data_IF_082793064578
#
_entry.id   IF_082793064578
#
_cell.length_a   1.000
_cell.length_b   1.000
_cell.length_c   1.000
_cell.angle_alpha   90.00
_cell.angle_beta   90.00
_cell.angle_gamma   90.00
#
_symmetry.space_group_name_H-M   'P 1'
#
loop_
_entity.id
_entity.type
_entity.pdbx_description
1 polymer ?
#
# COMPACT_ATOMS: atom_id res chain seq x y z
N UNK A 1 -28.49 14.52 -6.97
CA UNK A 1 -27.81 15.21 -8.08
C UNK A 1 -27.29 13.83 -8.70
N UNK A 2 -27.70 13.70 -10.03
CA UNK A 2 -27.38 13.02 -10.82
C UNK A 2 -25.82 11.81 -10.95
N UNK A 3 -25.40 10.53 -11.25
CA UNK A 3 -24.39 9.80 -10.81
C UNK A 3 -23.72 10.14 -12.07
N UNK A 4 -22.68 11.02 -12.21
CA UNK A 4 -22.35 11.04 -13.56
C UNK A 4 -21.31 9.37 -13.97
N UNK A 5 -21.85 9.37 -15.16
CA UNK A 5 -21.22 7.52 -15.46
C UNK A 5 -19.59 7.86 -15.43
N UNK A 6 -19.40 6.40 -14.91
CA UNK A 6 -17.92 6.26 -15.06
C UNK A 6 -17.11 6.37 -16.45
N UNK A 7 -16.46 7.23 -16.77
CA UNK A 7 -16.19 7.28 -18.29
C UNK A 7 -14.69 6.50 -18.47
N UNK A 8 -15.62 5.70 -19.50
CA UNK A 8 -14.59 4.13 -20.09
C UNK A 8 -13.22 4.87 -19.89
N UNK A 9 -12.06 3.87 -20.11
CA UNK A 9 -10.76 4.00 -20.36
C UNK A 9 -10.82 4.15 -21.73
N UNK A 10 -9.78 5.35 -22.42
CA UNK A 10 -10.03 5.50 -24.05
C UNK A 10 -9.62 4.51 -24.40
N UNK A 11 -10.50 3.90 -25.70
CA UNK A 11 -9.92 3.35 -26.92
C UNK A 11 -9.31 3.45 -27.68
N UNK A 12 -7.79 2.74 -28.11
CA UNK A 12 -7.23 2.68 -28.71
C UNK A 12 -7.80 1.93 -30.03
N UNK A 13 -7.60 2.99 -30.87
CA UNK A 13 -8.35 2.28 -32.03
C UNK A 13 -7.07 2.87 -33.66
N UNK A 14 -6.98 1.68 -34.13
CA UNK A 14 -6.64 1.51 -34.99
C UNK A 14 -7.21 1.86 -36.12
N UNK A 15 -6.72 3.12 -36.58
CA UNK A 15 -7.40 3.35 -38.09
C UNK A 15 -7.54 2.86 -39.29
N UNK A 16 -8.10 1.36 -39.29
CA UNK A 16 -7.87 0.80 -40.99
C UNK A 16 -8.71 1.70 -41.97
N UNK A 17 -7.37 2.26 -42.58
CA UNK A 17 -8.29 2.76 -43.83
C UNK A 17 -8.50 1.46 -44.68
N UNK A 18 -10.19 0.85 -44.93
CA UNK A 18 -10.23 0.25 -45.80
C UNK A 18 -10.34 0.63 -47.42
N UNK A 19 -9.30 -0.06 -47.94
CA UNK A 19 -9.39 -0.18 -49.42
C UNK A 19 -9.30 -1.43 -49.48
N UNK A 20 -10.46 -2.12 -49.98
CA UNK A 20 -10.54 -3.81 -50.34
C UNK A 20 -10.24 -3.98 -51.59
N UNK A 21 -8.64 -4.90 -51.25
CA UNK A 21 -7.97 -5.49 -52.71
C UNK A 21 -7.46 -6.64 -52.10
N UNK A 22 -7.58 -8.17 -52.24
CA UNK A 22 -6.88 -9.19 -52.45
C UNK A 22 -6.38 -9.80 -50.89
N UNK A 23 -7.51 -11.20 -50.83
CA UNK A 23 -7.35 -11.73 -49.98
C UNK A 23 -5.23 -12.23 -49.70
N UNK A 24 -4.58 -12.03 -49.85
CA UNK A 24 -2.89 -13.04 -49.94
C UNK A 24 -2.50 -13.13 -48.66
N UNK A 25 -2.79 -15.02 -48.72
CA UNK A 25 -2.36 -15.33 -47.06
C UNK A 25 -0.62 -14.59 -46.89
N UNK A 26 -0.82 -13.66 -46.02
CA UNK A 26 0.88 -13.37 -45.29
C UNK A 26 1.09 -14.36 -44.90
N UNK A 27 2.31 -15.03 -45.01
CA UNK A 27 3.23 -15.58 -44.60
C UNK A 27 3.62 -14.45 -42.52
N UNK A 28 3.94 -15.10 -41.53
CA UNK A 28 4.17 -14.15 -40.73
C UNK A 28 5.79 -13.54 -40.68
N UNK A 29 5.70 -12.66 -41.75
CA UNK A 29 6.67 -11.53 -42.07
C UNK A 29 6.48 -10.55 -40.71
N UNK A 30 7.27 -10.06 -39.85
CA UNK A 30 7.07 -8.84 -39.02
C UNK A 30 6.25 -7.89 -39.80
N UNK A 31 5.08 -7.63 -39.48
CA UNK A 31 4.85 -6.23 -39.94
C UNK A 31 5.87 -5.08 -39.21
N UNK A 32 6.74 -4.63 -39.85
CA UNK A 32 7.74 -3.62 -39.07
C UNK A 32 7.22 -2.56 -38.48
N UNK A 33 7.47 -2.61 -37.20
CA UNK A 33 7.03 -1.52 -35.67
C UNK A 33 7.11 -0.20 -35.89
N UNK A 34 6.31 0.39 -36.92
CA UNK A 34 6.29 1.56 -37.58
C UNK A 34 5.81 2.87 -36.71
N UNK A 35 6.75 3.21 -35.82
CA UNK A 35 6.12 4.24 -34.94
C UNK A 35 6.16 5.72 -35.26
N UNK A 36 5.83 5.73 -36.76
CA UNK A 36 5.86 7.11 -37.43
C UNK A 36 3.97 6.67 -37.83
N UNK A 37 3.70 5.70 -37.79
CA UNK A 37 1.97 5.20 -38.05
C UNK A 37 1.31 5.48 -36.41
N UNK A 38 1.75 5.50 -35.57
CA UNK A 38 1.43 5.60 -34.08
C UNK A 38 0.76 7.18 -33.67
N UNK A 39 -0.24 7.57 -33.29
CA UNK A 39 -0.60 8.81 -32.70
C UNK A 39 -1.48 8.62 -31.77
N UNK A 40 -0.91 9.03 -30.64
CA UNK A 40 -2.43 9.16 -29.21
C UNK A 40 -3.38 10.24 -29.56
N UNK A 41 -4.58 9.76 -29.16
CA UNK A 41 -5.68 10.81 -29.11
C UNK A 41 -5.24 11.97 -28.39
N UNK A 42 -5.70 13.48 -29.09
CA UNK A 42 -5.30 14.31 -28.71
C UNK A 42 -5.84 14.80 -27.50
N UNK A 43 -4.79 15.50 -26.19
CA UNK A 43 -5.78 15.89 -25.01
C UNK A 43 -5.41 16.99 -24.89
N UNK A 44 -6.19 17.49 -23.62
CA UNK A 44 -5.69 18.85 -23.19
C UNK A 44 -5.49 18.50 -21.36
N UNK A 45 -4.66 19.62 -21.49
CA UNK A 45 -3.44 19.27 -19.83
C UNK A 45 -4.47 19.25 -18.60
N UNK A 46 -5.24 20.51 -18.93
CA UNK A 46 -6.33 20.44 -17.96
C UNK A 46 -6.88 19.50 -17.73
N UNK A 47 -7.28 18.39 -18.64
CA UNK A 47 -8.03 17.49 -18.40
C UNK A 47 -7.54 16.09 -17.25
N UNK A 48 -6.55 16.05 -17.70
CA UNK A 48 -5.52 15.26 -16.83
C UNK A 48 -5.03 15.52 -15.31
N UNK A 49 -4.78 17.19 -14.75
CA UNK A 49 -5.03 17.78 -13.96
C UNK A 49 -6.53 17.32 -13.58
N UNK A 50 -7.55 17.58 -13.33
CA UNK A 50 -8.31 17.51 -13.41
C UNK A 50 -9.39 16.27 -12.70
N UNK A 51 -8.51 15.47 -13.51
CA UNK A 51 -9.03 13.64 -12.92
C UNK A 51 -8.03 13.22 -11.92
N UNK A 52 -6.63 13.56 -12.20
CA UNK A 52 -6.12 13.32 -11.26
C UNK A 52 -6.50 14.34 -9.66
N UNK A 53 -6.67 15.19 -9.45
CA UNK A 53 -7.21 15.72 -8.32
C UNK A 53 -8.66 15.27 -8.20
N UNK A 54 -9.46 15.50 -8.84
CA UNK A 54 -11.17 14.81 -8.32
C UNK A 54 -10.80 13.78 -7.87
N UNK A 55 -10.38 12.94 -8.44
CA UNK A 55 -9.77 11.11 -8.01
C UNK A 55 -9.26 10.93 -6.35
N UNK A 56 -8.41 12.41 -6.43
CA UNK A 56 -7.48 11.82 -4.92
C UNK A 56 -8.31 12.95 -3.74
N UNK A 57 -8.94 14.06 -4.11
CA UNK A 57 -10.34 14.53 -3.12
C UNK A 57 -11.52 13.43 -3.12
N UNK A 58 -11.79 12.63 -3.91
CA UNK A 58 -12.93 11.57 -3.86
C UNK A 58 -12.60 10.85 -2.65
N UNK A 59 -11.20 10.41 -2.95
CA UNK A 59 -10.52 9.61 -1.51
C UNK A 59 -9.90 10.40 -0.55
N UNK A 60 -10.06 11.17 -0.66
CA UNK A 60 -9.86 11.85 1.29
C UNK A 60 -11.67 11.95 1.83
N UNK A 61 -12.22 12.16 1.02
CA UNK A 61 -13.21 12.34 1.40
C UNK A 61 -14.14 10.55 1.70
N UNK A 62 -14.21 10.21 1.15
CA UNK A 62 -14.40 8.71 1.24
C UNK A 62 -13.46 7.84 2.44
N UNK A 63 -12.77 8.19 2.41
CA UNK A 63 -11.45 7.87 3.70
C UNK A 63 -11.46 8.74 4.99
N UNK A 64 -11.86 9.90 5.26
CA UNK A 64 -12.29 10.41 6.07
C UNK A 64 -12.84 9.74 7.37
N UNK A 65 -13.54 8.95 7.17
CA UNK A 65 -13.87 8.23 8.00
C UNK A 65 -13.81 6.39 7.84
N UNK A 66 -13.00 5.74 8.51
CA UNK A 66 -12.50 4.29 7.48
C UNK A 66 -12.42 3.51 8.83
N UNK A 67 -12.97 1.95 8.97
CA UNK A 67 -12.59 0.63 9.66
C UNK A 67 -11.24 0.79 9.92
N UNK A 68 -10.23 0.91 9.33
CA UNK A 68 -8.94 0.40 9.52
C UNK A 68 -7.89 1.38 9.16
N UNK A 69 -7.31 1.94 9.99
CA UNK A 69 -6.26 2.63 9.61
C UNK A 69 -4.49 1.94 9.79
N UNK A 70 -3.85 1.47 8.69
CA UNK A 70 -2.75 0.65 8.73
C UNK A 70 -1.35 1.90 8.55
N UNK A 71 -0.60 2.34 9.52
CA UNK A 71 0.30 3.21 9.59
C UNK A 71 1.33 1.77 9.56
N UNK A 72 2.61 3.08 7.90
CA UNK A 72 3.85 2.94 7.83
C UNK A 72 3.79 0.93 7.13
N UNK A 73 3.42 1.18 5.97
CA UNK A 73 3.55 -0.11 5.18
C UNK A 73 4.92 -0.93 5.01
N UNK A 74 5.37 -1.66 5.59
CA UNK A 74 6.20 -2.22 5.33
C UNK A 74 5.70 -4.37 5.14
N UNK A 75 6.55 -5.17 5.08
CA UNK A 75 5.81 -6.62 4.53
C UNK A 75 4.35 -7.06 5.72
N UNK A 76 5.17 -6.82 7.27
CA UNK A 76 3.76 -6.78 8.03
C UNK A 76 2.81 -5.90 7.90
N UNK A 77 3.08 -4.90 7.21
CA UNK A 77 2.03 -4.13 7.03
C UNK A 77 0.95 -4.45 5.77
N UNK A 78 1.83 -4.96 5.00
CA UNK A 78 1.19 -5.44 3.62
C UNK A 78 0.27 -6.55 4.01
N UNK A 79 1.06 -7.50 4.71
CA UNK A 79 0.56 -8.66 5.19
C UNK A 79 -0.68 -9.12 6.02
N UNK A 80 -0.86 -8.11 6.49
CA UNK A 80 -1.97 -7.75 7.26
C UNK A 80 -3.27 -6.79 6.97
N UNK A 81 -3.22 -6.04 5.83
CA UNK A 81 -3.63 -4.96 4.93
C UNK A 81 -4.50 -6.17 4.33
N UNK A 82 -3.82 -7.21 3.52
CA UNK A 82 -4.02 -8.40 2.38
C UNK A 82 -5.01 -9.11 3.03
N UNK A 83 -4.37 -9.86 4.39
CA UNK A 83 -5.64 -10.36 4.45
C UNK A 83 -6.97 -10.42 5.45
N UNK A 84 -6.71 -8.77 6.05
CA UNK A 84 -7.75 -7.05 6.44
C UNK A 84 -8.95 -7.67 5.48
N UNK A 85 -8.20 -7.13 4.26
CA UNK A 85 -8.77 -6.56 2.66
C UNK A 85 -9.52 -7.67 2.14
N UNK A 86 -9.65 -9.40 2.65
CA UNK A 86 -10.33 -10.02 2.41
C UNK A 86 -11.95 -9.87 2.43
N UNK A 87 -12.24 -9.42 3.65
CA UNK A 87 -13.23 -9.51 3.99
C UNK A 87 -13.94 -7.71 3.21
N UNK A 88 -15.53 -8.29 2.39
CA UNK A 88 -15.48 -6.74 2.20
C UNK A 88 -16.06 -5.47 2.63
N UNK A 89 -16.40 -6.06 3.68
CA UNK A 89 -17.41 -5.27 4.61
C UNK A 89 -16.10 -4.00 5.63
N UNK A 90 -14.94 -4.76 4.93
CA UNK A 90 -13.89 -3.41 5.74
C UNK A 90 -13.59 -2.55 4.86
N UNK A 91 -13.35 -1.35 5.09
CA UNK A 91 -12.60 -0.32 4.50
C UNK A 91 -11.21 -0.20 5.06
N UNK A 92 -9.79 -0.41 4.44
CA UNK A 92 -8.64 -0.17 4.87
C UNK A 92 -7.87 1.19 4.18
N UNK A 93 -7.34 1.99 4.97
CA UNK A 93 -6.84 3.12 4.59
C UNK A 93 -5.49 2.79 5.16
N UNK A 94 -4.59 2.85 3.66
CA UNK A 94 -3.50 2.19 4.28
C UNK A 94 -2.29 4.08 4.11
N UNK A 95 -1.55 4.21 5.35
CA UNK A 95 -0.33 5.96 4.86
C UNK A 95 0.63 5.70 5.38
N UNK A 96 1.21 6.00 4.09
CA UNK A 96 2.68 5.84 3.92
C UNK A 96 3.47 7.04 3.75
N UNK A 97 4.27 7.81 4.73
CA UNK A 97 5.60 8.69 4.67
C UNK A 97 5.86 8.80 3.07
N UNK A 98 6.73 7.45 2.76
CA UNK A 98 7.47 7.49 1.65
C UNK A 98 6.60 7.71 0.36
N UNK A 99 7.51 8.10 -0.90
CA UNK A 99 7.10 7.94 -1.92
C UNK A 99 6.59 6.13 -2.64
N UNK A 100 7.48 5.77 -2.13
CA UNK A 100 7.47 3.82 -2.73
C UNK A 100 7.42 3.36 -0.97
N UNK A 101 5.87 2.42 -1.24
CA UNK A 101 5.93 1.42 -0.32
C UNK A 101 6.47 0.89 -0.04
N UNK A 102 6.64 -0.18 0.66
CA UNK A 102 7.41 -2.07 0.67
C UNK A 102 8.46 -1.38 1.82
N UNK A 103 8.62 -0.62 2.25
CA UNK A 103 10.06 0.01 3.36
C UNK A 103 11.55 -1.28 3.24
N UNK A 104 11.25 -1.86 4.11
CA UNK A 104 12.65 -2.46 3.89
C UNK A 104 12.95 -3.93 2.62
N UNK A 105 11.50 -4.71 2.82
CA UNK A 105 11.48 -5.49 2.42
C UNK A 105 11.51 -5.59 0.25
N UNK A 106 12.29 -4.55 -0.38
CA UNK A 106 12.71 -4.59 -1.56
C UNK A 106 14.26 -5.99 -1.73
N UNK A 107 14.89 -5.38 -0.37
CA UNK A 107 16.36 -6.11 -0.08
C UNK A 107 16.30 -7.40 0.49
N UNK A 108 16.89 -8.36 0.87
CA UNK A 108 17.11 -9.65 1.51
C UNK A 108 18.65 -8.28 2.72
N UNK A 109 19.30 -9.48 3.29
CA UNK A 109 20.34 -8.79 4.02
C UNK A 109 21.54 -8.38 3.34
N UNK A 110 21.94 -7.55 3.57
CA UNK A 110 23.40 -7.13 2.68
C UNK A 110 23.46 -6.47 1.71
N UNK A 111 21.91 -5.77 0.81
CA UNK A 111 21.62 -5.93 -0.59
C UNK A 111 21.29 -7.03 -1.59
N UNK A 112 21.52 -8.12 -0.94
CA UNK A 112 21.47 -9.38 -1.20
C UNK A 112 19.67 -9.29 -1.72
N UNK A 113 19.53 -10.36 -2.58
CA UNK A 113 18.04 -10.17 -3.60
C UNK A 113 16.98 -11.19 -2.92
N UNK A 114 17.50 -12.76 -1.83
CA UNK A 114 17.00 -13.56 -1.72
C UNK A 114 16.55 -13.06 -0.52
N UNK A 115 15.00 -13.68 -0.25
CA UNK A 115 14.54 -13.56 1.14
C UNK A 115 14.51 -15.35 1.83
N UNK A 116 14.31 -15.41 2.56
CA UNK A 116 14.18 -16.82 3.40
C UNK A 116 13.40 -16.31 4.44
N UNK A 117 12.08 -17.42 4.09
CA UNK A 117 10.38 -16.99 5.21
C UNK A 117 11.04 -18.71 5.89
N UNK A 118 10.84 -18.86 7.09
CA UNK A 118 10.55 -20.45 7.80
C UNK A 118 9.75 -20.54 7.22
N UNK A 119 9.03 -21.70 6.85
CA UNK A 119 7.20 -22.31 6.87
C UNK A 119 7.77 -23.48 7.76
N UNK A 120 7.23 -23.44 9.13
CA UNK A 120 6.91 -23.93 10.16
C UNK A 120 6.04 -25.41 10.17
N UNK A 121 5.53 -25.45 9.10
CA UNK A 121 4.28 -26.21 9.39
C UNK A 121 5.16 -27.58 8.47
N UNK A 122 6.01 -27.45 7.77
CA UNK A 122 7.06 -28.23 6.87
C UNK A 122 8.67 -28.25 7.41
N UNK A 123 8.67 -27.81 8.22
CA UNK A 123 9.74 -27.51 8.43
C UNK A 123 10.87 -27.36 7.62
N UNK A 124 10.93 -26.20 6.33
CA UNK A 124 11.53 -26.16 5.35
C UNK A 124 11.40 -24.90 5.20
N UNK A 125 12.90 -24.16 4.81
CA UNK A 125 12.93 -22.60 4.04
C UNK A 125 12.16 -22.82 2.92
N UNK A 126 11.39 -21.56 2.54
CA UNK A 126 10.31 -21.00 1.80
C UNK A 126 11.46 -19.90 1.16
N UNK A 127 12.62 -20.33 0.19
CA UNK A 127 13.76 -19.09 -0.51
C UNK A 127 12.51 -18.46 -1.63
N UNK A 128 12.47 -17.45 -1.06
CA UNK A 128 12.09 -16.66 -2.42
C UNK A 128 13.10 -15.66 -2.69
N UNK A 129 13.55 -16.08 -3.90
CA UNK A 129 14.93 -15.91 -5.13
C UNK A 129 14.67 -14.31 -5.38
N UNK A 130 13.83 -13.74 -4.85
CA UNK A 130 13.58 -12.05 -5.67
C UNK A 130 12.55 -11.73 -4.29
N UNK A 131 13.02 -10.69 -3.27
CA UNK A 131 12.68 -10.24 -2.19
C UNK A 131 11.23 -8.86 -2.57
N UNK A 132 12.03 -8.55 -3.64
CA UNK A 132 11.02 -7.29 -4.45
C UNK A 132 10.04 -8.53 -5.11
N UNK A 133 9.74 -9.41 -5.68
CA UNK A 133 8.55 -10.09 -5.67
C UNK A 133 7.84 -10.40 -5.08
N UNK A 134 7.81 -10.44 -3.78
CA UNK A 134 7.12 -11.00 -2.59
C UNK A 134 6.24 -9.35 -2.02
N UNK A 135 7.19 -8.69 -2.26
CA UNK A 135 6.86 -6.88 -1.99
C UNK A 135 5.57 -6.31 -3.37
N UNK A 136 6.29 -6.45 -4.67
CA UNK A 136 5.66 -6.07 -5.92
C UNK A 136 4.01 -7.13 -5.88
N UNK A 137 4.17 -8.20 -5.66
CA UNK A 137 2.98 -9.52 -5.52
C UNK A 137 2.12 -9.10 -4.91
N UNK A 138 2.36 -8.95 -3.36
CA UNK A 138 1.30 -8.60 -2.04
C UNK A 138 1.20 -6.86 -2.90
N UNK A 139 1.67 -6.08 -3.29
CA UNK A 139 1.19 -4.94 -3.43
C UNK A 139 0.10 -4.74 -4.47
N UNK A 140 0.12 -5.06 -5.30
CA UNK A 140 -0.20 -5.53 -6.87
C UNK A 140 -1.83 -5.97 -6.48
N UNK A 141 -2.08 -7.13 -5.48
CA UNK A 141 -3.44 -7.94 -5.04
C UNK A 141 -3.51 -6.62 -3.86
N UNK A 142 -3.13 -6.50 -3.33
CA UNK A 142 -3.52 -5.26 -2.32
C UNK A 142 -4.40 -4.32 -2.95
N UNK A 143 -3.25 -3.79 -3.84
CA UNK A 143 -4.29 -2.27 -4.61
C UNK A 143 -5.43 -2.39 -5.55
N UNK A 144 -5.36 -3.86 -6.52
CA UNK A 144 -6.49 -3.92 -6.92
C UNK A 144 -7.70 -4.26 -6.25
N UNK A 145 -7.85 -3.83 -4.78
CA UNK A 145 -8.94 -4.51 -3.90
C UNK A 145 -10.14 -2.98 -3.80
N UNK A 146 -10.98 -3.11 -4.17
CA UNK A 146 -11.93 -1.78 -4.16
C UNK A 146 -12.12 -0.95 -2.61
N UNK A 147 -11.87 -1.61 -1.32
CA UNK A 147 -12.27 -1.80 -0.29
C UNK A 147 -10.77 -0.97 0.21
N UNK A 148 -9.27 -0.78 -0.23
CA UNK A 148 -8.18 -0.28 -0.14
C UNK A 148 -7.95 1.06 -0.59
N UNK A 149 -7.51 1.91 -0.17
CA UNK A 149 -6.87 2.74 -0.47
C UNK A 149 -5.26 3.17 0.30
N UNK A 150 -4.67 3.43 -0.97
CA UNK A 150 -2.61 3.44 -0.52
C UNK A 150 -2.94 5.19 -0.75
N UNK A 151 -2.51 5.64 0.87
CA UNK A 151 -1.69 7.24 0.55
C UNK A 151 -0.41 6.75 0.63
N UNK A 152 0.36 6.89 -0.13
CA UNK A 152 1.66 7.43 0.04
C UNK A 152 2.32 8.42 -0.28
N UNK A 153 2.91 9.36 0.28
CA UNK A 153 3.70 10.44 0.49
C UNK A 153 3.09 11.37 1.61
N UNK A 154 2.15 10.29 2.31
CA UNK A 154 1.20 10.79 3.51
C UNK A 154 2.30 10.69 4.85
N UNK A 155 2.81 11.34 5.46
CA UNK A 155 3.11 11.38 7.26
C UNK A 155 1.87 11.29 8.05
N UNK A 156 2.05 10.52 8.95
CA UNK A 156 1.67 10.66 10.31
C UNK A 156 1.98 11.11 11.47
N UNK A 157 1.95 12.45 11.59
CA UNK A 157 2.76 12.96 12.73
C UNK A 157 1.98 12.96 14.22
N UNK A 158 0.96 12.96 14.51
CA UNK A 158 -0.06 12.58 15.62
C UNK A 158 -1.18 11.60 15.51
N UNK A 159 -1.32 11.14 17.09
CA UNK A 159 -2.73 10.31 17.48
C UNK A 159 -3.36 11.03 17.83
N UNK A 160 -4.85 10.84 17.39
CA UNK A 160 -6.33 11.40 17.98
C UNK A 160 -6.32 10.89 19.72
N UNK A 161 -6.71 11.26 20.62
CA UNK A 161 -7.17 10.64 21.42
C UNK A 161 -8.23 11.35 22.08
N UNK A 162 -9.74 10.08 22.25
CA UNK A 162 -10.50 10.49 22.85
C UNK A 162 -10.69 9.83 24.52
N UNK A 163 -10.60 10.51 25.80
CA UNK A 163 -11.16 9.59 26.85
C UNK A 163 -10.14 8.41 27.18
N UNK A 164 -9.04 8.47 26.57
CA UNK A 164 -7.87 7.79 26.98
C UNK A 164 -7.84 6.66 25.63
N UNK A 165 -8.57 6.90 25.04
CA UNK A 165 -8.55 5.83 24.00
C UNK A 165 -7.88 6.19 22.37
N UNK A 166 -7.07 5.62 21.63
CA UNK A 166 -6.69 5.69 20.20
C UNK A 166 -7.52 5.93 19.27
N UNK A 167 -8.09 7.06 18.87
CA UNK A 167 -9.67 6.84 18.08
C UNK A 167 -9.18 7.62 16.65
N UNK A 168 -8.18 8.27 16.39
CA UNK A 168 -7.74 8.81 14.93
C UNK A 168 -6.37 9.02 14.58
N UNK A 169 -6.49 8.97 13.30
CA UNK A 169 -4.83 9.62 12.86
C UNK A 169 -4.67 10.87 12.68
N UNK A 170 -3.58 12.10 12.99
CA UNK A 170 -3.83 13.00 12.92
C UNK A 170 -2.38 13.07 11.78
N UNK A 171 -3.02 13.78 10.55
CA UNK A 171 -1.80 14.41 9.03
C UNK A 171 -2.12 15.98 9.06
N UNK A 172 -1.36 16.62 10.30
CA UNK A 172 -2.17 18.02 10.29
C UNK A 172 -1.63 18.82 9.19
N UNK A 173 -2.47 19.62 8.52
CA UNK A 173 -3.75 20.13 9.29
C UNK A 173 -5.00 19.01 8.80
N UNK A 174 -4.78 18.06 8.19
CA UNK A 174 -5.60 16.87 7.63
C UNK A 174 -6.15 15.65 8.96
N UNK A 175 -7.51 15.24 8.62
CA UNK A 175 -7.63 14.11 10.00
C UNK A 175 -8.22 13.06 9.28
N UNK A 176 -7.81 12.14 9.59
CA UNK A 176 -8.97 10.53 9.03
C UNK A 176 -8.95 9.82 10.55
N UNK A 177 -10.57 9.31 10.80
CA UNK A 177 -10.82 8.52 11.59
C UNK A 177 -10.73 7.37 11.71
N UNK A 178 -10.36 5.94 12.36
CA UNK A 178 -10.68 5.18 12.24
C UNK A 178 -11.20 4.37 13.59
N UNK A 179 -11.95 3.03 13.79
CA UNK A 179 -12.16 2.48 14.56
C UNK A 179 -11.17 1.46 15.21
N UNK A 180 -10.12 1.80 14.18
CA UNK A 180 -8.70 0.57 14.41
C UNK A 180 -8.04 0.94 13.73
N UNK A 181 -6.80 1.68 14.38
CA UNK A 181 -4.94 2.08 13.93
C UNK A 181 -3.67 1.26 14.16
N UNK A 182 -3.67 0.86 12.95
CA UNK A 182 -2.36 -0.79 13.07
C UNK A 182 -1.38 0.37 13.20
N UNK A 183 -0.18 0.01 13.65
CA UNK A 183 1.44 0.75 13.43
C UNK A 183 2.08 -0.84 12.89
N UNK A 184 2.66 -0.68 11.52
CA UNK A 184 3.59 -1.39 11.28
C UNK A 184 4.92 -0.71 10.15
N UNK A 185 4.96 0.67 11.71
CA UNK A 185 6.47 1.71 11.05
C UNK A 185 7.68 1.28 11.58
N UNK A 186 7.88 -0.28 11.48
CA UNK A 186 9.08 -0.81 11.73
C UNK A 186 9.64 -0.13 12.94
N UNK A 187 11.21 -0.74 12.74
CA UNK A 187 12.02 -0.97 14.14
C UNK A 187 12.66 0.78 14.66
N UNK A 188 12.97 0.80 15.78
CA UNK A 188 13.34 2.46 15.70
C UNK A 188 14.59 2.95 14.96
N UNK A 189 14.06 3.92 14.09
CA UNK A 189 15.15 4.43 13.40
C UNK A 189 15.02 6.04 12.86
N UNK A 190 15.37 6.69 12.62
CA UNK A 190 14.32 8.39 12.42
C UNK A 190 12.88 8.29 12.14
N UNK A 191 12.98 7.35 11.05
CA UNK A 191 11.14 7.73 11.03
C UNK A 191 10.47 6.35 11.31
N UNK A 192 11.12 5.23 12.11
CA UNK A 192 10.78 3.93 12.67
C UNK A 192 10.42 4.25 14.01
N UNK A 193 9.60 2.97 14.55
CA UNK A 193 8.74 3.03 16.03
C UNK A 193 7.81 4.36 16.12
N UNK A 194 7.70 5.10 15.42
CA UNK A 194 6.90 6.60 15.27
C UNK A 194 5.77 6.47 16.46
N UNK A 195 4.67 5.31 16.24
CA UNK A 195 3.30 5.36 17.09
C UNK A 195 4.01 5.20 18.65
N UNK A 196 4.33 4.31 18.64
CA UNK A 196 5.19 3.74 20.26
C UNK A 196 6.18 4.63 20.70
N UNK A 197 6.56 5.18 20.11
CA UNK A 197 7.46 6.58 20.62
C UNK A 197 6.53 8.05 21.12
N UNK A 198 5.26 7.84 20.15
CA UNK A 198 4.35 9.06 20.48
C UNK A 198 3.45 8.23 21.50
N UNK A 199 2.90 7.36 22.02
CA UNK A 199 2.42 6.51 22.38
C UNK A 199 3.30 7.03 24.41
N UNK A 200 4.28 6.89 24.14
CA UNK A 200 5.82 7.01 25.24
C UNK A 200 5.40 8.77 25.31
N UNK A 201 5.44 9.03 24.57
CA UNK A 201 5.39 10.89 24.68
C UNK A 201 4.20 11.63 25.54
N UNK A 202 2.61 10.72 25.12
CA UNK A 202 1.78 10.99 25.80
C UNK A 202 1.24 10.50 27.22
N UNK A 203 2.41 9.64 27.94
CA UNK A 203 1.78 8.87 28.99
C UNK A 203 0.85 8.16 28.73
N UNK A 204 0.99 7.18 27.69
CA UNK A 204 0.22 6.29 27.55
C UNK A 204 0.42 4.67 27.59
N UNK A 205 1.83 4.82 27.94
CA UNK A 205 2.93 2.99 27.74
C UNK A 205 4.03 4.49 28.92
N UNK A 206 4.33 3.36 29.66
CA UNK A 206 5.51 4.16 30.64
C UNK A 206 6.73 4.05 29.96
N UNK A 207 7.22 3.10 29.22
CA UNK A 207 8.29 2.96 28.90
C UNK A 207 8.46 2.43 27.06
N UNK A 208 9.41 2.50 26.70
CA UNK A 208 9.45 1.33 25.06
C UNK A 208 10.77 0.22 25.70
N UNK A 209 10.59 -0.41 25.91
CA UNK A 209 12.20 -0.98 26.45
C UNK A 209 13.38 -1.60 24.62
N UNK A 210 13.12 -1.05 24.14
CA UNK A 210 14.31 -0.77 22.78
C UNK A 210 14.08 -2.61 21.96
N UNK A 211 14.81 -2.40 21.00
CA UNK A 211 15.11 -3.27 20.10
C UNK A 211 16.49 -3.98 20.58
N UNK A 212 16.34 -5.19 21.15
CA UNK A 212 17.35 -5.91 21.68
C UNK A 212 18.75 -6.74 20.15
N UNK A 213 19.58 -7.31 20.80
CA UNK A 213 20.22 -8.03 20.21
C UNK A 213 19.58 -8.99 18.93
N UNK A 214 20.55 -9.06 17.82
CA UNK A 214 19.84 -10.21 16.61
C UNK A 214 20.04 -11.74 17.36
N UNK A 215 18.82 -12.38 17.72
CA UNK A 215 18.68 -13.42 17.68
C UNK A 215 17.61 -14.34 16.95
N UNK A 216 17.69 -15.10 15.78
CA UNK A 216 16.29 -15.25 15.13
C UNK A 216 15.46 -15.86 15.89
N UNK A 217 15.96 -17.11 16.45
CA UNK A 217 15.23 -18.05 16.97
C UNK A 217 13.65 -17.64 18.40
N UNK A 218 14.66 -16.69 18.47
CA UNK A 218 13.65 -16.14 19.98
C UNK A 218 12.92 -14.88 19.47
N UNK A 219 13.38 -13.87 18.59
CA UNK A 219 12.77 -13.00 18.42
C UNK A 219 11.51 -13.04 17.15
N UNK A 220 11.55 -14.37 16.23
CA UNK A 220 9.97 -14.22 15.27
C UNK A 220 9.24 -15.30 16.47
N UNK A 221 9.52 -15.88 17.02
CA UNK A 221 8.33 -16.26 18.28
C UNK A 221 8.03 -14.84 19.06
N UNK A 222 8.98 -14.06 19.74
CA UNK A 222 8.31 -12.96 20.36
C UNK A 222 7.74 -11.93 19.51
N UNK A 223 7.83 -11.71 18.15
CA UNK A 223 7.38 -10.65 17.76
C UNK A 223 5.82 -11.44 16.93
N UNK A 224 5.83 -12.30 16.71
CA UNK A 224 4.36 -13.17 16.29
C UNK A 224 3.92 -13.02 17.65
N UNK A 225 3.89 -13.29 18.94
CA UNK A 225 3.24 -14.06 19.77
C UNK A 225 2.58 -12.65 20.90
N UNK A 226 3.68 -11.42 20.64
CA UNK A 226 2.91 -10.10 21.28
C UNK A 226 2.64 -8.94 20.25
N UNK A 227 2.28 -9.60 19.10
CA UNK A 227 1.69 -8.70 18.26
C UNK A 227 -0.16 -8.79 18.42
N UNK A 228 -0.26 -7.38 19.52
CA UNK A 228 -1.74 -7.26 19.64
C UNK A 228 -1.89 -6.03 20.26
N UNK A 229 -3.15 -5.85 20.18
CA UNK A 229 -3.56 -4.12 21.49
C UNK A 229 -2.67 -3.50 22.22
N UNK A 230 -1.91 -2.68 22.12
CA UNK A 230 -1.50 -1.83 23.08
C UNK A 230 -2.06 -1.07 23.49
N UNK A 231 -2.72 -0.37 23.11
CA UNK A 231 -3.67 0.71 24.03
C UNK A 231 -4.91 0.54 23.28
N UNK A 232 -6.05 0.37 24.05
CA UNK A 232 -7.43 0.22 23.80
C UNK A 232 -8.17 1.34 22.63
N UNK A 233 -8.35 0.82 21.36
CA UNK A 233 -9.95 1.70 20.96
C UNK A 233 -10.78 2.21 21.21
N UNK A 234 -11.58 3.34 20.60
CA UNK A 234 -12.72 4.33 21.42
C UNK A 234 -13.94 3.76 20.73
#
# INVERSE_FOLDING_TARGET
MPMLSHAAPPKSSLRSSATAAGAALMSPGSIPYDLRLFEFEPIKEFIMSHEMTCRSMMDMITYSETDVIVVGVSSAGFSYAYELSKNPSIRAAIIKQSVSPGGGAWLGGQLFSAMLSENRLTYSYAAIRYVALFTSTIMSKLLARPNVKLFNTVGTEDLIMKGGRVARSCMDPNVMEAKVVVSSCGHDKRFGATRVKRLKSIRMIEEVPGMKALDMNTAEDAIVRLTREIVPVG
#
